data_IF_785666125643
#
_entry.id   IF_785666125643
#
_cell.length_a   1.000
_cell.length_b   1.000
_cell.length_c   1.000
_cell.angle_alpha   90.00
_cell.angle_beta   90.00
_cell.angle_gamma   90.00
#
_symmetry.space_group_name_H-M   'P 1'
#
loop_
_entity.id
_entity.type
_entity.pdbx_description
1 polymer ?
#
# COMPACT_ATOMS: atom_id res chain seq x y z
N UNK A 1 -38.97 0.11 27.67
CA UNK A 1 -37.46 0.54 27.03
C UNK A 1 -36.95 -0.69 27.03
N UNK A 2 -36.53 -0.97 25.58
CA UNK A 2 -35.93 -2.49 25.24
C UNK A 2 -34.17 -1.97 25.96
N UNK A 3 -33.91 -3.44 26.10
CA UNK A 3 -32.66 -3.10 26.55
C UNK A 3 -31.65 -2.66 25.49
N UNK A 4 -30.55 -2.24 25.45
CA UNK A 4 -29.76 -1.50 24.49
C UNK A 4 -29.08 -2.86 23.87
N UNK A 5 -28.64 -4.22 25.14
CA UNK A 5 -28.35 -5.34 24.73
C UNK A 5 -29.19 -6.11 24.04
N UNK A 6 -30.88 -5.98 24.12
CA UNK A 6 -31.58 -6.60 23.44
C UNK A 6 -31.54 -6.27 21.75
N UNK A 7 -31.44 -5.05 21.58
CA UNK A 7 -31.29 -4.47 20.61
C UNK A 7 -29.85 -4.44 19.83
N UNK A 8 -29.11 -4.50 20.19
CA UNK A 8 -27.86 -4.82 19.68
C UNK A 8 -27.56 -6.39 19.21
N UNK A 9 -28.24 -7.57 19.82
CA UNK A 9 -28.14 -8.53 19.82
C UNK A 9 -29.20 -8.78 18.38
N UNK A 10 -30.28 -8.23 18.28
CA UNK A 10 -31.74 -8.12 17.11
C UNK A 10 -30.87 -7.91 16.07
N UNK A 11 -29.79 -6.38 15.86
CA UNK A 11 -28.90 -6.14 15.19
C UNK A 11 -27.82 -6.83 14.69
N UNK A 12 -27.23 -7.76 15.43
CA UNK A 12 -26.39 -8.76 15.34
C UNK A 12 -26.70 -10.23 14.62
N UNK A 13 -28.11 -10.27 14.72
CA UNK A 13 -28.65 -11.68 14.03
C UNK A 13 -29.18 -10.84 12.31
N UNK A 14 -29.90 -9.90 12.43
CA UNK A 14 -29.88 -9.68 11.44
C UNK A 14 -28.38 -9.45 9.94
N UNK A 15 -27.52 -9.07 11.01
CA UNK A 15 -26.59 -9.01 10.29
C UNK A 15 -26.01 -10.58 9.46
N UNK A 16 -25.60 -11.35 11.01
CA UNK A 16 -25.41 -12.98 10.37
C UNK A 16 -26.57 -13.37 9.77
N UNK A 17 -27.58 -12.85 8.77
CA UNK A 17 -28.80 -13.35 8.12
C UNK A 17 -28.13 -12.57 6.36
N UNK A 18 -27.83 -11.60 6.98
CA UNK A 18 -27.37 -11.08 4.90
C UNK A 18 -26.03 -11.80 4.91
N UNK A 19 -25.65 -12.43 3.75
CA UNK A 19 -24.79 -13.44 3.58
C UNK A 19 -24.17 -12.46 2.63
N UNK A 20 -23.99 -11.03 2.45
CA UNK A 20 -22.91 -10.33 2.13
C UNK A 20 -22.10 -9.17 3.24
N UNK A 21 -23.01 -8.87 4.54
CA UNK A 21 -22.43 -8.60 5.53
C UNK A 21 -21.89 -10.08 6.28
N UNK A 22 -22.07 -10.66 6.20
CA UNK A 22 -21.65 -12.11 7.34
C UNK A 22 -20.17 -12.35 6.21
N UNK A 23 -20.07 -12.12 5.17
CA UNK A 23 -18.40 -12.89 4.05
C UNK A 23 -17.78 -11.18 4.36
N UNK A 24 -18.53 -9.63 4.95
CA UNK A 24 -17.92 -8.61 5.45
C UNK A 24 -17.18 -8.83 6.74
N UNK A 25 -17.82 -9.55 7.37
CA UNK A 25 -17.74 -9.77 9.06
C UNK A 25 -16.61 -10.88 9.04
N UNK A 26 -16.68 -11.84 8.31
CA UNK A 26 -15.69 -13.15 8.27
C UNK A 26 -14.19 -12.67 8.24
N UNK A 27 -14.06 -11.53 7.53
CA UNK A 27 -12.87 -10.90 6.92
C UNK A 27 -12.38 -9.99 7.91
N UNK A 28 -13.32 -9.05 8.51
CA UNK A 28 -13.34 -8.44 9.72
C UNK A 28 -12.90 -9.48 10.84
N UNK A 29 -13.22 -10.33 11.23
CA UNK A 29 -12.53 -11.48 12.34
C UNK A 29 -11.55 -12.01 11.96
N UNK A 30 -10.98 -11.47 11.08
CA UNK A 30 -9.64 -12.46 10.59
C UNK A 30 -9.29 -14.05 11.11
N UNK A 31 -10.77 -14.92 11.06
CA UNK A 31 -11.17 -16.03 11.19
C UNK A 31 -10.45 -16.60 9.91
N UNK A 32 -9.12 -17.82 9.92
CA UNK A 32 -8.39 -18.06 9.02
C UNK A 32 -8.21 -18.06 7.53
N UNK A 33 -7.83 -17.04 7.77
CA UNK A 33 -7.11 -16.77 6.32
C UNK A 33 -5.60 -17.26 6.46
N UNK A 34 -5.49 -18.80 5.67
CA UNK A 34 -4.35 -19.59 5.63
C UNK A 34 -3.20 -18.58 5.18
N UNK A 35 -2.13 -18.87 6.34
CA UNK A 35 -0.36 -18.61 5.68
C UNK A 35 -0.45 -18.60 4.64
N UNK A 36 -0.79 -19.96 3.60
CA UNK A 36 -0.53 -20.20 2.52
C UNK A 36 -0.15 -19.42 1.16
N UNK A 37 -2.02 -18.47 1.47
CA UNK A 37 -2.03 -18.02 -0.15
C UNK A 37 -1.08 -16.74 0.13
N UNK A 38 -0.42 -16.28 0.15
CA UNK A 38 0.05 -15.66 -0.06
C UNK A 38 1.69 -15.81 -0.60
N UNK A 39 2.65 -16.75 0.49
CA UNK A 39 3.60 -17.38 -0.04
C UNK A 39 3.87 -18.62 -1.32
N UNK A 40 2.62 -19.03 -2.07
CA UNK A 40 2.25 -19.38 -2.50
C UNK A 40 1.97 -18.91 -4.47
N UNK A 41 2.13 -17.41 -3.81
CA UNK A 41 1.48 -16.61 -5.16
C UNK A 41 2.56 -15.99 -5.72
N UNK A 42 3.49 -15.49 -5.02
CA UNK A 42 4.95 -14.96 -5.37
C UNK A 42 4.67 -13.80 -6.27
N UNK A 43 3.68 -12.95 -5.71
CA UNK A 43 3.34 -11.67 -6.13
C UNK A 43 4.92 -10.72 -5.73
N UNK A 44 5.52 -10.38 -6.69
CA UNK A 44 6.95 -9.40 -6.05
C UNK A 44 6.43 -7.64 -7.06
N UNK A 45 7.10 -7.16 -5.89
CA UNK A 45 6.52 -5.41 -6.06
C UNK A 45 7.70 -5.38 -6.98
N UNK A 46 7.02 -4.25 -7.86
CA UNK A 46 7.25 -3.47 -9.02
C UNK A 46 8.36 -2.23 -8.89
N UNK A 47 9.60 -2.75 -8.47
CA UNK A 47 10.24 -1.14 -7.42
C UNK A 47 10.97 -1.45 -9.17
N UNK A 48 11.30 0.37 -9.55
CA UNK A 48 12.09 0.79 -10.28
C UNK A 48 14.01 1.30 -9.36
N UNK A 49 14.59 0.84 -10.46
CA UNK A 49 16.08 1.65 -10.19
C UNK A 49 15.98 2.79 -10.22
N UNK A 50 15.98 3.49 -9.26
CA UNK A 50 15.98 5.22 -9.37
C UNK A 50 17.80 5.75 -9.62
N UNK A 51 18.77 4.50 -9.38
CA UNK A 51 20.15 4.61 -9.40
C UNK A 51 20.51 5.32 -11.16
N UNK A 52 20.12 4.29 -11.57
CA UNK A 52 20.05 4.78 -13.71
C UNK A 52 19.26 6.01 -13.87
N UNK A 53 18.53 6.71 -12.82
CA UNK A 53 17.93 8.10 -13.52
C UNK A 53 18.35 9.04 -12.62
N UNK A 54 19.61 8.77 -11.53
CA UNK A 54 20.33 10.25 -10.87
C UNK A 54 21.37 10.11 -11.77
N UNK A 55 21.59 11.39 -12.21
CA UNK A 55 23.00 11.68 -13.20
C UNK A 55 24.08 12.29 -12.31
N UNK A 56 23.66 12.55 -10.61
CA UNK A 56 24.45 12.99 -10.17
C UNK A 56 24.46 14.65 -9.71
N UNK A 57 23.78 15.40 -11.17
CA UNK A 57 24.00 16.83 -11.23
C UNK A 57 23.19 17.34 -10.72
N UNK A 58 21.65 16.89 -10.08
CA UNK A 58 20.76 17.16 -9.84
C UNK A 58 20.83 17.94 -7.77
N UNK A 59 21.20 18.51 -6.99
CA UNK A 59 20.97 18.43 -5.85
C UNK A 59 20.14 18.71 -5.42
N UNK A 60 18.67 18.45 -5.88
CA UNK A 60 17.02 18.96 -5.59
C UNK A 60 16.86 17.09 -4.86
N UNK A 61 16.48 17.31 -3.48
CA UNK A 61 16.44 16.24 -2.68
C UNK A 61 14.25 16.48 -2.76
N UNK A 62 13.92 14.99 -3.13
CA UNK A 62 12.82 15.03 -2.65
C UNK A 62 12.11 15.49 -0.92
N UNK A 63 10.98 16.09 -1.35
CA UNK A 63 10.56 16.73 0.20
C UNK A 63 10.30 15.23 1.00
N UNK A 64 10.37 15.88 2.87
CA UNK A 64 9.96 14.53 3.46
C UNK A 64 8.43 15.24 4.36
N UNK A 65 7.80 15.84 3.76
CA UNK A 65 6.53 16.64 3.72
C UNK A 65 5.85 17.22 2.34
N UNK A 66 4.76 16.09 2.22
CA UNK A 66 3.96 16.67 0.73
C UNK A 66 3.87 18.04 0.08
N UNK A 67 4.61 17.84 -1.06
CA UNK A 67 5.07 18.87 -1.35
C UNK A 67 4.71 18.70 -3.05
N UNK A 68 3.81 19.21 -3.52
CA UNK A 68 3.18 18.88 -5.10
C UNK A 68 4.34 19.53 -6.26
N UNK A 69 4.31 20.59 -5.68
CA UNK A 69 5.83 21.59 -6.39
C UNK A 69 6.72 21.02 -5.92
N UNK A 70 7.46 20.50 -5.25
CA UNK A 70 8.52 19.98 -5.04
C UNK A 70 8.42 18.52 -5.44
N UNK A 71 7.96 17.84 -5.51
CA UNK A 71 7.64 16.43 -6.36
C UNK A 71 7.64 17.01 -7.74
N UNK A 72 6.75 17.62 -8.13
CA UNK A 72 6.96 18.05 -9.75
C UNK A 72 8.27 18.34 -10.09
N UNK A 73 8.73 19.57 -9.83
CA UNK A 73 10.43 20.32 -9.59
C UNK A 73 10.92 18.91 -9.53
N UNK A 74 11.09 18.09 -8.96
CA UNK A 74 12.27 16.30 -9.20
C UNK A 74 11.77 15.84 -10.20
N UNK A 75 10.56 15.28 -10.66
CA UNK A 75 10.54 14.14 -11.67
C UNK A 75 10.36 14.62 -12.68
N UNK A 76 9.91 15.90 -12.82
CA UNK A 76 10.31 16.56 -14.29
C UNK A 76 11.55 16.45 -14.88
N UNK A 77 12.27 16.66 -14.38
CA UNK A 77 14.21 16.03 -14.64
C UNK A 77 14.51 15.17 -14.28
N UNK A 78 13.82 14.11 -14.06
CA UNK A 78 13.80 12.74 -14.51
C UNK A 78 12.67 11.63 -15.36
N UNK A 79 12.53 12.29 -16.46
CA UNK A 79 11.33 12.16 -17.23
C UNK A 79 11.82 10.52 -17.77
N UNK A 80 13.13 9.89 -17.66
CA UNK A 80 13.05 8.35 -18.06
C UNK A 80 12.52 7.77 -17.35
N UNK A 81 12.58 7.69 -15.36
CA UNK A 81 12.09 7.12 -14.47
C UNK A 81 10.32 7.50 -14.58
N UNK A 82 9.96 8.73 -14.99
CA UNK A 82 8.59 8.70 -14.61
C UNK A 82 7.80 7.90 -15.81
N UNK A 83 8.89 7.80 -17.29
CA UNK A 83 7.89 7.47 -18.52
C UNK A 83 7.96 5.75 -18.08
N UNK A 84 9.08 5.43 -17.59
CA UNK A 84 9.12 3.71 -17.05
C UNK A 84 7.99 3.58 -16.22
N UNK A 85 7.67 3.84 -14.93
CA UNK A 85 6.57 4.21 -14.17
C UNK A 85 5.54 4.41 -15.21
N UNK A 86 4.56 5.49 -15.64
CA UNK A 86 3.84 5.53 -16.56
C UNK A 86 3.20 4.01 -17.17
N UNK A 87 4.14 3.54 -17.89
CA UNK A 87 4.33 2.26 -19.10
C UNK A 87 3.86 1.08 -17.55
N UNK A 88 4.97 0.66 -16.57
CA UNK A 88 4.47 0.05 -15.74
C UNK A 88 2.48 -0.01 -15.13
N UNK A 89 2.26 1.07 -14.94
CA UNK A 89 1.21 1.28 -14.54
C UNK A 89 0.14 1.03 -15.72
N UNK A 90 0.25 2.05 -17.08
CA UNK A 90 -0.68 1.56 -18.23
C UNK A 90 -0.89 -0.21 -18.57
N UNK A 91 0.56 -0.77 -18.44
CA UNK A 91 0.28 -1.98 -19.17
C UNK A 91 -0.22 -3.14 -18.03
N UNK A 92 -0.01 -2.69 -16.83
CA UNK A 92 -0.75 -3.95 -15.66
C UNK A 92 -2.08 -3.37 -15.33
N UNK A 93 -2.59 -1.59 -15.26
CA UNK A 93 -3.79 -1.08 -15.27
C UNK A 93 -5.11 -1.49 -16.37
N UNK A 94 -3.98 -0.99 -17.82
CA UNK A 94 -4.51 -1.67 -18.92
C UNK A 94 -4.82 -3.12 -18.98
N UNK A 95 -4.39 -4.23 -19.04
CA UNK A 95 -5.02 -5.45 -18.87
C UNK A 95 -5.66 -5.53 -17.69
N UNK A 96 -6.06 -4.73 -16.91
CA UNK A 96 -7.31 -5.42 -15.80
C UNK A 96 -8.34 -4.58 -16.07
N UNK A 97 -8.43 -3.09 -16.86
CA UNK A 97 -9.15 -2.38 -17.41
C UNK A 97 -9.95 -2.97 -18.60
N UNK A 98 -9.21 -3.94 -19.45
CA UNK A 98 -9.86 -4.57 -20.45
C UNK A 98 -10.07 -5.80 -20.40
N UNK A 99 -9.76 -6.71 -19.24
CA UNK A 99 -10.47 -7.31 -18.76
C UNK A 99 -12.00 -7.27 -18.35
N UNK A 100 -12.09 -6.11 -17.61
CA UNK A 100 -13.63 -5.49 -17.04
C UNK A 100 -14.50 -5.23 -18.15
N UNK A 101 -13.87 -4.70 -18.93
CA UNK A 101 -15.11 -4.10 -20.24
C UNK A 101 -14.96 -5.66 -21.09
N UNK A 102 -14.31 -6.45 -21.28
CA UNK A 102 -14.63 -7.71 -21.68
C UNK A 102 -15.79 -8.37 -20.86
N UNK A 103 -15.54 -8.75 -19.67
CA UNK A 103 -16.72 -9.12 -18.62
C UNK A 103 -18.06 -8.36 -18.78
N UNK A 104 -17.86 -6.85 -18.97
CA UNK A 104 -19.26 -5.93 -19.31
C UNK A 104 -19.54 -6.49 -20.37
N UNK A 105 -19.47 -6.19 -21.35
CA UNK A 105 -19.61 -6.65 -22.86
C UNK A 105 -20.08 -7.82 -22.97
N UNK A 106 -19.58 -9.03 -22.68
CA UNK A 106 -19.84 -10.40 -22.38
C UNK A 106 -21.02 -10.94 -21.03
N UNK A 107 -21.42 -10.28 -20.75
CA UNK A 107 -21.97 -10.30 -19.89
C UNK A 107 -21.89 -11.14 -18.13
N UNK A 108 -20.78 -11.42 -18.13
CA UNK A 108 -20.01 -12.05 -16.87
C UNK A 108 -18.92 -11.34 -15.76
N UNK A 109 -19.93 -10.33 -15.51
CA UNK A 109 -19.24 -9.61 -14.23
C UNK A 109 -19.14 -10.24 -13.24
N UNK A 110 -20.67 -10.69 -12.89
CA UNK A 110 -20.99 -11.67 -11.41
C UNK A 110 -19.68 -12.90 -11.53
N UNK A 111 -20.11 -13.35 -12.80
CA UNK A 111 -19.24 -15.06 -12.76
C UNK A 111 -18.27 -14.76 -12.27
N UNK A 112 -17.24 -13.32 -12.58
CA UNK A 112 -15.69 -12.89 -12.77
C UNK A 112 -15.53 -12.15 -11.80
N UNK A 113 -16.19 -11.86 -10.54
CA UNK A 113 -15.83 -10.79 -9.56
C UNK A 113 -14.90 -11.55 -8.72
N UNK A 114 -15.06 -12.28 -8.37
CA UNK A 114 -14.18 -13.01 -7.35
C UNK A 114 -12.34 -12.75 -8.01
N UNK A 115 -13.02 -13.13 -9.17
CA UNK A 115 -11.64 -13.49 -9.82
C UNK A 115 -10.70 -12.01 -10.57
N UNK A 116 -11.59 -10.97 -10.66
CA UNK A 116 -11.09 -9.57 -10.92
C UNK A 116 -11.23 -8.81 -9.67
N UNK A 117 -11.50 -9.20 -8.15
CA UNK A 117 -11.44 -9.24 -6.99
C UNK A 117 -9.95 -9.41 -6.90
N UNK A 118 -9.47 -10.71 -6.94
CA UNK A 118 -8.23 -11.55 -6.38
C UNK A 118 -7.08 -10.73 -7.45
N UNK A 119 -7.41 -10.59 -9.06
CA UNK A 119 -6.72 -9.38 -9.96
C UNK A 119 -6.27 -8.31 -9.15
N UNK A 120 -7.37 -7.33 -8.60
CA UNK A 120 -7.04 -6.16 -8.22
C UNK A 120 -6.37 -6.34 -7.26
N UNK A 121 -6.32 -7.45 -6.25
CA UNK A 121 -5.70 -7.18 -4.87
C UNK A 121 -3.67 -7.67 -5.74
N UNK A 122 -3.96 -8.56 -6.52
CA UNK A 122 -2.38 -8.85 -7.32
C UNK A 122 -1.68 -7.66 -7.72
N UNK A 123 -2.60 -6.54 -8.24
CA UNK A 123 -2.09 -5.60 -8.82
C UNK A 123 -1.92 -4.57 -7.87
N UNK A 124 -2.79 -4.25 -7.13
CA UNK A 124 -1.99 -3.37 -6.16
C UNK A 124 -1.31 -3.13 -5.39
N UNK A 125 -0.95 -4.91 -4.91
CA UNK A 125 0.41 -5.72 -4.37
C UNK A 125 1.95 -5.20 -5.05
N UNK A 126 1.25 -5.53 -6.23
CA UNK A 126 3.17 -5.29 -7.30
C UNK A 126 3.02 -4.15 -8.03
N UNK A 127 2.18 -2.95 -7.40
CA UNK A 127 2.50 -1.60 -7.87
C UNK A 127 3.05 -0.95 -6.64
N UNK A 128 3.27 -1.44 -5.65
CA UNK A 128 3.92 -1.16 -4.18
C UNK A 128 3.18 -0.75 -3.12
N UNK A 129 3.69 0.09 -2.37
CA UNK A 129 3.38 1.00 -1.11
C UNK A 129 2.34 1.89 -1.27
N UNK A 130 2.67 3.22 -2.34
CA UNK A 130 1.13 3.86 -2.02
C UNK A 130 0.00 3.33 -2.85
N UNK A 131 -0.21 1.97 -3.60
CA UNK A 131 -1.19 1.40 -4.06
C UNK A 131 -1.56 0.35 -3.29
N UNK A 132 -0.97 -0.52 -2.23
CA UNK A 132 -1.28 -1.40 -1.01
C UNK A 132 -1.93 0.26 0.26
N UNK A 133 -1.82 1.18 0.15
CA UNK A 133 -1.92 1.83 1.10
C UNK A 133 -3.56 1.96 0.31
N UNK A 134 -3.55 2.69 -0.32
CA UNK A 134 -4.96 3.30 -1.28
C UNK A 134 -6.00 1.72 -1.54
N UNK A 135 -5.38 0.58 -1.49
CA UNK A 135 -6.30 -0.67 -1.24
C UNK A 135 -6.76 -0.60 0.52
N UNK A 136 -6.00 -0.58 0.84
CA UNK A 136 -5.98 -0.99 2.74
C UNK A 136 -7.21 0.27 2.87
N UNK A 137 -7.25 1.80 2.36
CA UNK A 137 -8.88 2.70 2.50
C UNK A 137 -9.72 2.23 1.43
N UNK A 138 -9.61 1.71 0.42
CA UNK A 138 -10.60 0.97 -0.68
C UNK A 138 -11.75 0.34 0.34
N UNK A 139 -10.77 -0.91 1.05
CA UNK A 139 -11.00 -1.72 1.51
C UNK A 139 -12.58 -1.31 2.39
N UNK A 140 -12.18 -0.72 3.05
CA UNK A 140 -13.51 -0.15 3.96
C UNK A 140 -14.83 0.66 3.69
N UNK A 141 -14.81 0.59 1.73
CA UNK A 141 -15.58 1.26 1.31
C UNK A 141 -16.47 1.18 0.60
N UNK A 142 -18.28 0.40 1.23
CA UNK A 142 -18.95 -0.12 0.17
C UNK A 142 -19.68 0.18 -0.72
N UNK A 143 -19.66 2.10 -0.25
CA UNK A 143 -20.08 2.91 -1.79
C UNK A 143 -19.13 2.63 -3.30
N UNK A 144 -17.68 2.25 -3.11
CA UNK A 144 -16.95 2.61 -4.12
C UNK A 144 -16.67 0.85 -4.71
N UNK A 145 -17.04 -0.26 -3.82
CA UNK A 145 -16.59 -1.48 -3.99
C UNK A 145 -17.41 -2.74 -3.89
N UNK A 146 -17.56 -3.58 -4.67
CA UNK A 146 -18.33 -4.41 -4.33
C UNK A 146 -17.85 -5.64 -2.79
N UNK A 147 -18.57 -6.61 -2.94
CA UNK A 147 -18.22 -7.19 -1.38
C UNK A 147 -17.30 -7.94 -1.57
N UNK A 148 -17.11 -8.61 -2.76
CA UNK A 148 -15.79 -9.68 -2.69
C UNK A 148 -14.41 -8.59 -2.62
N UNK A 149 -14.25 -7.45 -3.92
CA UNK A 149 -13.20 -6.42 -4.11
C UNK A 149 -12.84 -6.15 -2.47
N UNK A 150 -13.97 -5.45 -1.67
CA UNK A 150 -13.75 -5.75 -0.61
C UNK A 150 -12.70 -6.57 0.73
N UNK A 151 -13.50 -7.59 0.08
CA UNK A 151 -12.95 -9.06 1.33
C UNK A 151 -11.54 -9.12 0.59
N UNK A 152 -10.91 -9.01 -0.69
CA UNK A 152 -9.60 -9.44 -1.28
C UNK A 152 -8.58 -8.07 -0.70
N UNK A 153 -9.38 -6.59 -0.91
CA UNK A 153 -8.30 -5.65 -0.75
C UNK A 153 -8.22 -5.97 1.04
N UNK A 154 -8.87 -6.36 1.75
CA UNK A 154 -8.62 -6.25 3.64
C UNK A 154 -7.97 -7.28 3.76
N UNK A 155 -7.32 -8.04 2.88
CA UNK A 155 -6.19 -9.05 2.78
C UNK A 155 -4.85 -8.42 3.01
N UNK A 156 -4.67 -7.42 2.31
CA UNK A 156 -3.49 -6.43 2.21
C UNK A 156 -3.45 -5.11 4.13
N UNK A 157 -4.26 -5.56 4.43
CA UNK A 157 -4.28 -5.21 6.12
C UNK A 157 -2.79 -5.68 7.10
N UNK A 158 -3.51 -7.16 6.76
CA UNK A 158 -2.52 -8.23 7.40
C UNK A 158 -1.47 -9.04 6.82
N UNK A 159 -1.10 -9.00 5.45
CA UNK A 159 -0.48 -9.83 4.21
C UNK A 159 0.38 -8.59 3.60
N UNK A 160 1.55 -7.82 3.77
CA UNK A 160 1.93 -7.53 2.56
C UNK A 160 3.60 -8.42 2.70
N UNK A 161 4.19 -8.42 1.23
CA UNK A 161 4.95 -8.69 0.87
C UNK A 161 6.49 -8.15 1.41
N UNK A 162 7.16 -8.88 2.59
CA UNK A 162 8.94 -8.56 3.22
C UNK A 162 9.39 -8.19 1.89
N UNK A 163 10.31 -7.52 2.30
CA UNK A 163 11.78 -7.23 1.44
C UNK A 163 12.56 -8.12 1.94
N UNK A 164 14.05 -8.42 0.99
CA UNK A 164 14.34 -8.67 1.69
C UNK A 164 15.95 -8.19 2.24
N UNK A 165 16.12 -9.17 3.61
CA UNK A 165 16.64 -9.23 4.59
C UNK A 165 18.04 -8.38 5.06
N UNK A 166 18.69 -8.59 4.01
CA UNK A 166 20.12 -8.33 3.88
C UNK A 166 20.09 -6.64 3.53
N UNK A 167 19.43 -6.04 2.73
CA UNK A 167 18.91 -5.34 2.26
C UNK A 167 18.14 -4.38 3.58
N UNK A 168 17.39 -4.96 4.34
CA UNK A 168 16.59 -4.04 5.71
C UNK A 168 18.30 -4.18 6.67
N UNK A 169 18.83 -5.20 6.88
CA UNK A 169 19.93 -4.55 7.89
C UNK A 169 20.72 -3.54 7.57
N UNK A 170 21.56 -3.53 5.90
CA UNK A 170 21.80 -2.38 5.48
C UNK A 170 21.48 -0.99 5.81
N UNK A 171 20.01 -1.22 5.73
CA UNK A 171 18.78 0.21 5.67
C UNK A 171 19.24 0.57 7.40
N UNK A 172 18.86 -0.42 8.39
CA UNK A 172 19.28 -0.60 9.52
C UNK A 172 20.42 0.68 10.24
N UNK A 173 21.61 -0.61 9.31
CA UNK A 173 22.98 -0.09 9.28
C UNK A 173 23.56 1.50 9.01
N UNK A 174 22.73 1.88 7.89
CA UNK A 174 23.21 3.43 7.27
C UNK A 174 22.57 3.91 8.22
N UNK A 175 21.42 3.88 8.63
CA UNK A 175 20.33 4.85 9.54
C UNK A 175 21.33 5.34 11.14
N UNK A 176 21.69 4.10 11.40
CA UNK A 176 22.34 3.79 13.06
C UNK A 176 23.93 4.09 12.53
N UNK A 177 24.43 4.57 11.80
CA UNK A 177 25.83 4.92 11.19
C UNK A 177 26.53 3.95 11.98
N UNK A 178 26.32 3.11 12.15
CA UNK A 178 27.14 1.79 12.95
C UNK A 178 26.79 0.35 12.37
N UNK A 179 27.21 -0.51 12.70
CA UNK A 179 26.98 -2.16 12.78
C UNK A 179 25.77 -2.57 14.00
N UNK A 180 24.54 -2.92 13.13
CA UNK A 180 23.37 -3.33 13.99
C UNK A 180 23.89 -4.30 15.10
N UNK A 181 25.01 -4.87 15.13
CA UNK A 181 25.75 -5.90 16.34
C UNK A 181 25.97 -4.98 17.58
N UNK A 182 26.12 -3.37 17.21
CA UNK A 182 27.05 -2.77 17.99
C UNK A 182 25.58 -2.13 19.10
N UNK A 183 24.48 -1.99 18.49
CA UNK A 183 23.48 -2.00 19.34
C UNK A 183 22.71 -2.75 20.08
N UNK A 184 22.77 -3.96 19.00
CA UNK A 184 21.55 -4.93 19.21
C UNK A 184 22.46 -6.13 19.61
N UNK A 185 22.39 -7.10 21.30
CA UNK A 185 22.66 -8.32 21.33
C UNK A 185 21.95 -9.55 20.48
N UNK A 186 20.94 -9.24 20.05
CA UNK A 186 19.99 -10.21 19.13
C UNK A 186 19.00 -9.26 18.50
N UNK A 187 19.37 -9.86 17.15
CA UNK A 187 18.58 -8.97 16.00
C UNK A 187 17.59 -10.41 15.27
N UNK A 188 16.24 -10.48 15.28
CA UNK A 188 15.85 -11.74 14.43
C UNK A 188 16.17 -11.64 13.08
N UNK A 189 16.36 -12.99 12.66
CA UNK A 189 17.42 -13.10 11.44
C UNK A 189 15.41 -12.41 9.95
N UNK A 190 14.26 -13.02 10.39
CA UNK A 190 13.56 -12.94 9.75
C UNK A 190 12.61 -11.70 10.38
N UNK A 191 11.53 -11.26 9.59
CA UNK A 191 10.31 -9.80 10.08
C UNK A 191 9.38 -10.84 10.91
N UNK A 192 8.89 -10.00 11.92
CA UNK A 192 7.58 -10.33 12.72
C UNK A 192 6.43 -9.89 11.92
N UNK A 193 6.66 -9.23 11.28
CA UNK A 193 6.12 -8.51 10.62
C UNK A 193 6.19 -7.74 9.30
N UNK A 194 5.43 -7.75 8.15
CA UNK A 194 5.56 -6.34 7.27
C UNK A 194 4.80 -6.01 6.50
N UNK A 195 4.76 -4.75 6.51
CA UNK A 195 3.41 -3.40 6.29
C UNK A 195 3.90 -2.59 5.04
N UNK A 196 2.77 -2.18 3.98
CA UNK A 196 3.66 -1.60 2.88
C UNK A 196 4.54 -0.92 2.99
N UNK A 197 4.65 0.42 4.42
CA UNK A 197 6.09 0.96 4.31
C UNK A 197 7.06 0.33 5.21
N UNK A 198 7.04 -0.71 5.40
CA UNK A 198 8.36 -1.69 6.22
C UNK A 198 8.40 -2.90 6.57
N UNK A 199 9.18 -2.96 7.43
CA UNK A 199 8.87 -4.19 8.24
C UNK A 199 9.61 -4.04 9.21
N UNK A 200 9.29 -4.96 10.22
CA UNK A 200 9.32 -5.12 11.77
C UNK A 200 10.03 -6.42 12.32
N UNK A 201 11.36 -6.07 13.34
CA UNK A 201 12.27 -7.34 13.85
C UNK A 201 12.02 -7.50 15.36
N UNK A 202 11.72 -8.04 16.00
CA UNK A 202 12.01 -8.60 17.05
C UNK A 202 13.85 -8.07 17.54
N UNK A 203 14.24 -7.32 18.50
CA UNK A 203 15.80 -6.76 18.84
C UNK A 203 15.82 -7.10 20.00
N UNK A 204 16.83 -7.18 20.87
CA UNK A 204 17.42 -6.84 22.25
C UNK A 204 18.37 -6.14 22.27
N UNK A 205 18.13 -4.76 22.71
CA UNK A 205 19.28 -4.07 23.14
C UNK A 205 20.20 -4.66 24.19
N UNK A 206 21.97 -4.18 23.67
CA UNK A 206 22.90 -4.47 24.12
C UNK A 206 22.74 -3.43 25.47
N UNK A 207 22.23 -2.38 25.68
CA UNK A 207 22.59 -1.37 26.64
C UNK A 207 21.49 -1.63 27.99
N UNK A 208 20.76 -2.36 28.06
CA UNK A 208 19.80 -2.49 29.04
C UNK A 208 18.97 -3.92 29.36
N UNK A 209 19.11 -5.11 27.95
CA UNK A 209 18.46 -6.21 27.72
C UNK A 209 17.34 -6.19 26.91
N UNK A 210 17.27 -4.97 27.18
CA UNK A 210 15.25 -4.45 26.47
C UNK A 210 15.09 -5.49 25.95
N UNK A 211 13.81 -6.02 25.31
CA UNK A 211 13.44 -6.76 23.90
C UNK A 211 12.28 -5.20 23.17
N UNK A 212 13.32 -5.07 22.39
CA UNK A 212 12.13 -4.25 21.24
C UNK A 212 11.79 -4.56 19.90
N UNK A 213 10.53 -4.05 19.55
CA UNK A 213 10.11 -3.74 18.19
C UNK A 213 11.33 -2.84 17.34
N UNK A 214 12.31 -3.54 16.06
CA UNK A 214 12.50 -2.64 15.14
C UNK A 214 12.12 -2.58 14.23
N UNK A 215 11.40 -1.21 13.66
CA UNK A 215 10.94 -0.98 12.33
C UNK A 215 11.50 -0.65 11.37
N UNK A 216 11.90 -0.85 10.45
CA UNK A 216 13.05 -0.89 9.09
C UNK A 216 11.37 -0.39 7.94
N UNK A 217 12.48 0.94 7.69
CA UNK A 217 11.27 1.54 6.54
C UNK A 217 11.60 0.79 5.23
N UNK A 218 11.21 0.43 4.30
CA UNK A 218 11.43 0.04 3.08
C UNK A 218 12.32 1.03 2.34
N UNK A 219 13.33 -0.01 1.12
CA UNK A 219 14.32 1.11 1.17
C UNK A 219 13.81 1.73 -0.62
N UNK A 220 14.08 3.21 -0.86
CA UNK A 220 13.31 3.62 -2.05
C UNK A 220 11.76 4.16 -1.77
N UNK A 221 11.36 4.00 -0.70
CA UNK A 221 9.71 3.89 -0.59
C UNK A 221 9.37 5.53 -0.84
N UNK A 222 9.86 6.88 -0.32
CA UNK A 222 9.81 8.06 -0.70
C UNK A 222 9.55 8.21 -2.45
N UNK A 223 10.78 7.85 -3.18
CA UNK A 223 11.03 8.12 -4.13
C UNK A 223 9.87 6.58 -5.39
N UNK A 224 9.45 5.50 -4.68
CA UNK A 224 8.44 4.84 -4.68
C UNK A 224 6.99 5.81 -4.99
N UNK A 225 7.06 6.10 -3.80
CA UNK A 225 5.13 6.79 -3.56
C UNK A 225 5.51 8.11 -4.61
N UNK A 226 6.55 9.28 -4.18
CA UNK A 226 6.38 10.42 -4.86
C UNK A 226 6.17 10.56 -6.54
N UNK A 227 7.01 9.12 -7.23
CA UNK A 227 6.60 9.36 -8.52
C UNK A 227 5.63 8.89 -8.95
N UNK A 228 4.56 8.18 -7.97
CA UNK A 228 3.22 7.62 -8.06
C UNK A 228 2.28 8.75 -7.97
N UNK A 229 2.53 9.44 -6.98
CA UNK A 229 1.53 10.80 -6.39
C UNK A 229 1.73 11.47 -8.19
N UNK A 230 3.47 12.04 -8.46
CA UNK A 230 3.61 12.46 -10.06
C UNK A 230 2.86 11.65 -10.88
N UNK A 231 2.56 10.78 -10.83
CA UNK A 231 2.27 10.38 -12.45
C UNK A 231 0.32 9.88 -12.05
N UNK A 232 -0.02 9.85 -11.20
CA UNK A 232 -1.68 9.97 -10.56
C UNK A 232 -2.56 11.35 -10.38
N UNK A 233 -0.97 12.37 -10.16
CA UNK A 233 -1.82 13.53 -10.12
C UNK A 233 -1.90 14.35 -11.91
N UNK A 234 -0.81 14.07 -12.29
CA UNK A 234 -1.25 14.26 -14.07
C UNK A 234 -2.01 13.57 -14.77
N UNK A 235 -2.42 12.58 -14.64
CA UNK A 235 -3.53 11.70 -14.69
C UNK A 235 -4.86 12.49 -14.20
N UNK A 236 -4.83 12.92 -13.32
CA UNK A 236 -6.27 13.61 -12.33
C UNK A 236 -6.61 15.18 -13.14
N UNK A 237 -5.20 15.93 -13.26
CA UNK A 237 -4.86 16.89 -14.19
C UNK A 237 -5.63 16.70 -15.53
N UNK A 238 -5.10 15.80 -16.00
CA UNK A 238 -5.94 15.35 -17.61
C UNK A 238 -7.48 14.81 -17.47
N UNK A 239 -7.76 14.56 -16.29
CA UNK A 239 -9.37 14.04 -16.19
C UNK A 239 -9.92 15.94 -15.99
N UNK A 240 -9.49 16.48 -15.30
CA UNK A 240 -10.41 17.70 -15.23
C UNK A 240 -10.74 18.19 -16.79
N UNK A 241 -9.82 17.96 -17.84
CA UNK A 241 -10.57 18.42 -19.02
C UNK A 241 -11.30 17.77 -19.58
N UNK A 242 -11.37 16.51 -19.08
CA UNK A 242 -12.55 15.05 -20.00
C UNK A 242 -13.74 15.90 -19.28
N UNK A 243 -14.59 16.19 -20.64
CA UNK A 243 -16.38 16.31 -20.07
C UNK A 243 -17.41 15.59 -19.74
N UNK A 244 -17.45 15.92 -18.71
CA UNK A 244 -18.66 15.22 -18.00
C UNK A 244 -18.06 14.47 -16.68
N UNK A 245 -16.94 14.80 -17.08
CA UNK A 245 -16.47 14.09 -15.14
C UNK A 245 -16.50 15.52 -14.08
N UNK A 246 -16.93 15.54 -13.43
CA UNK A 246 -17.13 16.08 -12.18
C UNK A 246 -16.16 16.22 -10.97
N UNK A 247 -15.77 14.69 -10.11
CA UNK A 247 -14.45 14.82 -9.09
C UNK A 247 -13.30 15.26 -9.37
N UNK A 248 -13.50 16.23 -8.58
CA UNK A 248 -11.92 16.32 -8.03
C UNK A 248 -10.82 15.74 -7.38
N UNK A 249 -10.06 14.37 -8.36
CA UNK A 249 -9.23 13.46 -8.09
C UNK A 249 -8.31 14.21 -7.39
N UNK A 250 -7.56 15.08 -8.14
CA UNK A 250 -6.74 16.13 -8.06
C UNK A 250 -6.34 16.25 -6.18
N UNK A 251 -7.43 16.81 -5.79
CA UNK A 251 -7.80 17.30 -4.39
C UNK A 251 -8.04 15.97 -3.42
N UNK A 252 -8.86 15.07 -3.81
CA UNK A 252 -8.71 13.86 -3.16
C UNK A 252 -7.45 13.46 -3.06
N UNK A 253 -6.62 13.22 -3.72
CA UNK A 253 -5.37 12.99 -4.41
C UNK A 253 -4.65 13.51 -3.04
N UNK A 254 -4.55 14.96 -3.05
CA UNK A 254 -3.69 15.40 -2.44
C UNK A 254 -3.68 15.63 -1.22
N UNK A 255 -5.45 15.42 -0.68
CA UNK A 255 -5.48 15.14 0.77
C UNK A 255 -5.44 14.00 1.41
N UNK A 256 -4.99 12.97 0.17
CA UNK A 256 -4.89 11.43 0.82
C UNK A 256 -3.20 11.19 0.80
N UNK A 257 -2.79 12.32 0.10
CA UNK A 257 -0.78 12.38 0.24
C UNK A 257 -0.02 12.83 1.24
N UNK A 258 -1.02 14.42 2.01
CA UNK A 258 -0.73 14.90 3.05
C UNK A 258 -0.83 13.99 4.10
N UNK A 259 -1.60 12.89 4.65
CA UNK A 259 -1.51 11.78 5.55
C UNK A 259 -0.65 10.30 5.33
N UNK A 260 -0.63 10.23 3.85
CA UNK A 260 0.43 9.59 3.62
C UNK A 260 2.09 9.55 3.59
N UNK A 261 2.29 11.03 3.58
CA UNK A 261 3.68 11.27 4.05
C UNK A 261 3.95 11.80 5.28
N UNK A 262 2.56 12.06 6.01
CA UNK A 262 2.62 11.45 7.80
C UNK A 262 3.42 10.33 8.21
N UNK A 263 2.59 9.46 7.61
CA UNK A 263 3.19 8.00 7.82
C UNK A 263 4.82 7.79 7.49
N UNK A 264 5.01 8.68 6.56
CA UNK A 264 6.78 8.21 6.09
C UNK A 264 7.49 8.60 6.91
N UNK A 265 7.19 9.44 8.14
CA UNK A 265 8.33 10.18 8.39
C UNK A 265 7.88 9.20 10.14
N UNK A 266 8.74 8.16 10.24
CA UNK A 266 9.21 6.92 11.56
C UNK A 266 9.93 7.94 12.44
N UNK A 267 10.71 9.29 12.38
CA UNK A 267 11.34 10.06 13.08
C UNK A 267 9.94 10.46 14.36
N UNK A 268 8.71 11.13 13.54
CA UNK A 268 7.24 11.71 14.46
C UNK A 268 6.73 10.13 15.10
N UNK A 269 7.14 8.97 13.93
CA UNK A 269 6.34 7.84 14.51
C UNK A 269 6.88 7.00 15.85
N UNK A 270 8.34 7.46 16.03
CA UNK A 270 8.98 7.09 17.22
C UNK A 270 8.78 7.83 18.15
N UNK A 271 8.48 9.24 17.97
CA UNK A 271 8.32 10.09 19.27
C UNK A 271 6.84 9.80 19.64
N UNK A 272 5.79 9.33 19.38
CA UNK A 272 4.51 9.00 19.75
C UNK A 272 4.28 7.49 20.41
#
# INVERSE_FOLDING_TARGET
MRDMKSQMKDIRMQMEENEDLNVLMSGLRGTNIDQSDFAEQGVEMKVIDFDKYDDGTNEDKLPLVYDPEAIERYWSKRSGAVVQRAFQLATIGGGFISGLVADFITKKTEENSVKRAIQLREIVTSLGPAYIKLGQALAIRPDLLGPQAMVELQKLCDKVPSFDNELAFQTLENELGCKWQDVYSELGPEPVAAASLGQVYKGVLKSNGATVAVKVQRPAVLETVSIDLFVLRRIGLFLRTVEGFNTDVVALLDEWALRFFEELDYVNEGQN
#
